data_IF_713646475010
#
_entry.id   IF_713646475010
#
_cell.length_a   1.000
_cell.length_b   1.000
_cell.length_c   1.000
_cell.angle_alpha   90.00
_cell.angle_beta   90.00
_cell.angle_gamma   90.00
#
_symmetry.space_group_name_H-M   'P 1'
#
loop_
_entity.id
_entity.type
_entity.pdbx_description
1 polymer ?
#
# COMPACT_ATOMS: atom_id res chain seq x y z
N UNK A 1 8.65 9.17 -6.75
CA UNK A 1 7.03 9.37 -6.80
C UNK A 1 6.34 10.78 -6.08
N UNK A 2 4.82 10.75 -6.70
CA UNK A 2 4.08 11.69 -6.48
C UNK A 2 3.42 11.43 -4.57
N UNK A 3 3.53 12.11 -3.29
CA UNK A 3 2.57 11.97 -2.82
C UNK A 3 1.06 12.24 -3.01
N UNK A 4 -0.22 11.16 -2.50
CA UNK A 4 -1.36 11.37 -2.67
C UNK A 4 -1.84 13.32 -2.09
N UNK A 5 -2.44 13.56 -2.60
CA UNK A 5 -2.92 14.86 -2.17
C UNK A 5 -4.38 15.10 -1.08
N UNK A 6 -5.26 13.64 -1.59
CA UNK A 6 -6.33 13.53 -1.09
C UNK A 6 -6.53 12.16 -0.34
N UNK A 7 -7.67 12.00 -0.03
CA UNK A 7 -8.10 10.68 0.39
C UNK A 7 -9.78 10.97 0.49
N UNK A 8 -10.91 9.86 0.24
CA UNK A 8 -11.91 9.51 0.46
C UNK A 8 -11.52 7.92 1.04
N UNK A 9 -12.56 8.03 2.08
CA UNK A 9 -12.88 6.44 2.40
C UNK A 9 -14.35 6.39 3.06
N UNK A 10 -14.27 4.47 3.63
CA UNK A 10 -15.48 3.86 3.69
C UNK A 10 -15.00 2.84 4.64
N UNK A 11 -16.19 2.74 5.39
CA UNK A 11 -15.91 1.26 6.53
C UNK A 11 -16.83 0.47 5.84
N UNK A 12 -16.65 -0.86 6.45
CA UNK A 12 -17.16 -2.22 6.01
C UNK A 12 -18.07 -2.42 6.97
N UNK A 13 -19.17 -3.55 6.55
CA UNK A 13 -19.90 -4.16 7.66
C UNK A 13 -19.59 -4.64 8.75
N UNK A 14 -19.73 -4.60 10.03
CA UNK A 14 -19.20 -4.88 10.66
C UNK A 14 -20.11 -6.28 11.06
N UNK A 15 -19.41 -7.72 10.99
CA UNK A 15 -20.50 -8.87 11.21
C UNK A 15 -20.32 -9.02 12.51
N UNK A 16 -18.96 -9.25 13.29
CA UNK A 16 -18.48 -9.66 14.66
C UNK A 16 -18.05 -8.40 15.39
N UNK A 17 -19.28 -7.28 16.37
CA UNK A 17 -19.15 -6.26 16.82
C UNK A 17 -18.83 -6.47 17.83
N UNK A 18 -18.09 -7.17 18.85
CA UNK A 18 -17.58 -7.46 19.92
C UNK A 18 -15.95 -7.49 19.47
N UNK A 19 -15.36 -8.11 18.41
CA UNK A 19 -13.93 -8.23 18.10
C UNK A 19 -14.00 -7.32 17.80
N UNK A 20 -14.51 -6.16 16.66
CA UNK A 20 -14.18 -5.08 15.86
C UNK A 20 -14.82 -3.43 16.08
N UNK A 21 -15.04 -4.02 18.02
CA UNK A 21 -15.30 -2.65 18.48
C UNK A 21 -14.61 -1.01 18.42
N UNK A 22 -13.16 -1.02 18.45
CA UNK A 22 -12.96 -0.46 18.43
C UNK A 22 -11.54 -0.32 17.01
N UNK A 23 -11.89 -1.27 16.11
CA UNK A 23 -11.43 -1.35 14.86
C UNK A 23 -12.11 -1.29 13.66
N UNK A 24 -11.90 -1.64 12.54
CA UNK A 24 -12.33 -1.55 11.12
C UNK A 24 -12.68 -3.05 11.23
N UNK A 25 -13.74 -3.71 10.51
CA UNK A 25 -13.62 -5.20 9.67
C UNK A 25 -12.53 -4.95 8.66
N UNK A 26 -13.12 -4.23 8.04
CA UNK A 26 -12.75 -3.89 6.53
C UNK A 26 -13.37 -2.69 6.39
N UNK A 27 -12.19 -1.92 5.31
CA UNK A 27 -11.73 -0.78 4.98
C UNK A 27 -11.42 -0.44 3.07
N UNK A 28 -11.99 0.33 2.75
CA UNK A 28 -12.26 0.58 1.28
C UNK A 28 -11.46 2.13 1.47
N UNK A 29 -10.94 2.78 0.54
CA UNK A 29 -10.18 4.00 0.39
C UNK A 29 -9.34 4.11 -1.17
N UNK A 30 -10.20 5.57 -1.46
CA UNK A 30 -9.26 6.08 -2.87
C UNK A 30 -8.46 6.94 -2.33
N UNK A 31 -7.20 7.21 -2.74
CA UNK A 31 -6.34 8.16 -2.85
C UNK A 31 -5.99 9.30 -3.96
N UNK A 32 -6.12 10.15 -4.35
CA UNK A 32 -6.47 11.34 -5.15
C UNK A 32 -4.50 11.51 -5.40
N UNK A 33 -3.99 11.52 -6.85
CA UNK A 33 -2.72 11.81 -7.16
C UNK A 33 -2.62 13.28 -7.23
N UNK A 34 -1.31 14.01 -7.40
CA UNK A 34 -1.58 15.28 -7.88
C UNK A 34 -1.80 15.52 -9.62
N UNK A 35 -1.54 14.20 -10.29
CA UNK A 35 -1.81 14.37 -11.81
C UNK A 35 -2.99 13.42 -12.09
N UNK A 36 -3.65 13.62 -11.05
CA UNK A 36 -5.38 13.20 -11.63
C UNK A 36 -5.76 11.46 -11.79
N UNK A 37 -4.16 10.89 -11.26
CA UNK A 37 -4.58 9.33 -11.24
C UNK A 37 -4.87 9.03 -9.64
N UNK A 38 -5.65 7.79 -9.97
CA UNK A 38 -6.77 7.43 -8.42
C UNK A 38 -6.17 6.18 -8.20
N UNK A 39 -6.01 5.73 -6.73
CA UNK A 39 -5.67 4.76 -6.42
C UNK A 39 -6.39 3.68 -5.27
N UNK A 40 -7.07 3.15 -5.40
CA UNK A 40 -8.06 2.50 -4.75
C UNK A 40 -7.05 1.42 -3.70
N UNK A 41 -7.93 1.36 -2.43
CA UNK A 41 -7.20 0.30 -1.53
C UNK A 41 -8.33 -0.40 -0.60
N UNK A 42 -8.05 -1.70 -0.64
CA UNK A 42 -8.84 -2.36 0.46
C UNK A 42 -8.21 -2.94 1.26
N UNK A 43 -8.47 -2.78 2.36
CA UNK A 43 -7.88 -4.06 3.87
C UNK A 43 -9.07 -5.06 4.29
N UNK A 44 -8.91 -6.09 4.78
CA UNK A 44 -9.81 -7.02 5.66
C UNK A 44 -9.22 -7.79 6.23
N UNK A 45 -9.94 -8.14 7.49
CA UNK A 45 -9.58 -9.41 8.14
C UNK A 45 -10.19 -10.52 7.68
N UNK A 46 -11.17 -10.40 6.71
CA UNK A 46 -11.83 -11.93 6.32
C UNK A 46 -12.07 -11.76 4.95
N UNK A 47 -11.84 -11.07 4.27
CA UNK A 47 -11.60 -11.32 2.47
C UNK A 47 -10.11 -11.15 2.45
N UNK A 48 -9.83 -12.67 1.44
CA UNK A 48 -8.16 -12.95 1.35
C UNK A 48 -8.13 -12.05 -0.07
N UNK A 49 -6.83 -10.82 0.09
CA UNK A 49 -6.80 -9.88 -1.13
C UNK A 49 -5.83 -9.47 -0.95
N UNK A 50 -4.78 -9.96 -1.80
CA UNK A 50 -3.06 -10.46 -1.90
C UNK A 50 -2.56 -9.93 -3.35
N UNK A 51 -3.09 -8.62 -3.86
CA UNK A 51 -2.66 -8.46 -5.47
C UNK A 51 -2.78 -7.08 -5.70
N UNK A 52 -1.53 -6.30 -6.47
CA UNK A 52 -1.61 -5.30 -6.87
C UNK A 52 -1.86 -5.40 -8.39
N UNK A 53 -2.69 -4.07 -8.93
CA UNK A 53 -2.89 -3.75 -10.46
C UNK A 53 -2.76 -2.59 -10.97
N UNK A 54 -2.06 -2.32 -11.66
CA UNK A 54 -2.89 -1.04 -12.74
C UNK A 54 -2.87 -1.35 -13.79
N UNK A 55 -3.29 0.04 -13.97
CA UNK A 55 -3.85 -0.20 -15.50
C UNK A 55 -3.32 1.66 -15.99
N UNK A 56 -2.58 1.15 -17.62
CA UNK A 56 -1.70 2.34 -17.79
C UNK A 56 -2.00 2.31 -19.75
N UNK A 57 -1.50 3.12 -20.33
CA UNK A 57 -1.83 3.34 -21.77
C UNK A 57 -1.19 1.93 -22.43
N UNK A 58 -0.06 1.64 -21.81
CA UNK A 58 -0.03 0.51 -22.95
C UNK A 58 -0.22 -1.14 -21.56
N UNK A 59 -1.24 -1.31 -21.69
CA UNK A 59 -2.24 -2.59 -20.45
C UNK A 59 -2.06 -2.23 -19.36
N UNK A 60 -2.27 -3.95 -18.70
CA UNK A 60 -2.71 -4.06 -17.44
C UNK A 60 -1.24 -4.38 -16.97
N UNK A 61 -0.51 -4.33 -15.93
CA UNK A 61 0.10 -4.41 -15.33
C UNK A 61 -0.45 -5.17 -13.64
N UNK A 62 -0.23 -6.51 -13.23
CA UNK A 62 -0.37 -7.46 -12.23
C UNK A 62 0.15 -7.78 -11.53
N UNK A 63 0.09 -8.07 -9.83
CA UNK A 63 0.74 -8.64 -9.21
C UNK A 63 -0.12 -9.93 -8.63
N UNK A 64 -0.01 -10.93 -8.13
CA UNK A 64 -0.70 -11.81 -7.54
C UNK A 64 0.21 -12.14 -6.73
N UNK A 65 0.10 -12.28 -4.77
CA UNK A 65 0.74 -13.01 -3.83
C UNK A 65 1.56 -11.51 -3.55
N UNK A 66 1.11 -10.23 -4.10
CA UNK A 66 1.94 -9.32 -4.20
C UNK A 66 2.88 -9.12 -2.72
N UNK A 67 1.95 -9.35 -1.76
CA UNK A 67 2.71 -8.95 -0.45
C UNK A 67 2.80 -10.39 0.72
N UNK A 68 2.99 -11.30 0.05
CA UNK A 68 3.62 -12.46 0.67
C UNK A 68 4.75 -12.18 0.53
N UNK A 69 5.39 -13.15 1.26
CA UNK A 69 6.99 -13.25 1.20
C UNK A 69 7.93 -13.93 0.17
N UNK A 70 6.86 -14.86 -0.53
CA UNK A 70 7.21 -15.69 -1.68
C UNK A 70 5.83 -16.18 -2.60
N UNK A 71 6.24 -16.69 -3.75
CA UNK A 71 5.52 -16.61 -4.15
C UNK A 71 4.38 -15.58 -5.73
N UNK A 72 4.86 -14.34 -5.18
CA UNK A 72 4.72 -13.84 -5.99
C UNK A 72 4.94 -14.18 -7.85
N UNK A 73 3.52 -13.32 -8.38
CA UNK A 73 3.37 -13.95 -9.78
C UNK A 73 3.12 -12.45 -10.43
N UNK A 74 3.79 -11.61 -11.64
CA UNK A 74 3.52 -11.02 -11.87
C UNK A 74 3.38 -11.21 -13.78
N UNK A 75 2.39 -10.30 -14.24
CA UNK A 75 1.72 -9.85 -15.88
C UNK A 75 1.88 -8.63 -16.35
N UNK A 76 2.64 -8.49 -17.42
CA UNK A 76 2.68 -7.04 -18.06
C UNK A 76 2.11 -7.77 -18.88
N UNK A 77 1.76 -6.20 -19.92
CA UNK A 77 1.14 -6.67 -21.73
C UNK A 77 2.51 -7.26 -22.35
N UNK A 78 4.13 -7.24 -22.13
CA UNK A 78 5.01 -7.68 -22.62
C UNK A 78 4.80 -9.22 -21.95
N UNK A 79 4.58 -9.98 -21.11
CA UNK A 79 4.62 -11.21 -20.56
C UNK A 79 4.76 -11.57 -18.91
N UNK A 80 4.74 -12.29 -18.74
CA UNK A 80 4.82 -13.06 -17.46
C UNK A 80 6.34 -12.23 -16.79
N UNK A 81 6.38 -11.57 -15.15
CA UNK A 81 7.73 -11.32 -15.11
C UNK A 81 8.48 -12.59 -14.21
N UNK A 82 9.59 -12.23 -14.26
CA UNK A 82 10.19 -13.23 -13.90
C UNK A 82 10.54 -12.92 -12.59
N UNK A 83 10.49 -13.74 -11.48
CA UNK A 83 10.89 -12.81 -10.00
C UNK A 83 11.97 -14.24 -9.49
N UNK A 84 13.26 -13.52 -9.19
CA UNK A 84 14.32 -14.53 -8.25
C UNK A 84 13.73 -14.52 -7.29
N UNK A 85 14.01 -15.90 -6.25
CA UNK A 85 13.85 -16.28 -4.91
C UNK A 85 14.62 -15.48 -4.22
N UNK A 86 14.64 -14.35 -3.03
CA UNK A 86 15.02 -13.49 -2.26
C UNK A 86 14.60 -14.23 -1.05
N UNK A 87 15.31 -14.15 -0.21
CA UNK A 87 14.78 -13.62 1.14
C UNK A 87 14.88 -12.09 1.88
N UNK A 88 13.89 -11.85 1.65
CA UNK A 88 13.15 -10.17 1.83
C UNK A 88 13.97 -9.85 2.83
N UNK A 89 13.96 -10.53 4.27
CA UNK A 89 14.55 -9.76 5.55
C UNK A 89 15.86 -9.90 5.39
N UNK A 90 16.41 -10.66 5.38
CA UNK A 90 18.31 -11.13 5.17
C UNK A 90 18.31 -9.64 4.13
N UNK A 91 18.03 -9.67 2.83
CA UNK A 91 18.14 -8.46 1.81
C UNK A 91 18.14 -7.57 2.32
N UNK A 92 16.87 -7.11 2.91
CA UNK A 92 16.53 -5.51 3.84
C UNK A 92 18.01 -5.52 4.99
N UNK A 93 18.12 -6.02 5.70
CA UNK A 93 19.32 -6.56 6.71
C UNK A 93 20.64 -5.90 5.96
N UNK A 94 21.40 -6.90 4.96
CA UNK A 94 22.36 -6.50 4.25
C UNK A 94 22.25 -5.31 3.66
N UNK A 95 21.38 -4.61 2.97
CA UNK A 95 21.33 -3.00 2.74
C UNK A 95 21.12 -2.21 3.33
N UNK A 96 20.87 -2.66 4.66
CA UNK A 96 20.53 -1.34 5.69
C UNK A 96 22.13 -1.41 5.89
N UNK A 97 22.76 -2.88 6.68
CA UNK A 97 24.20 -2.78 6.67
C UNK A 97 24.88 -2.43 6.02
N UNK A 98 24.96 -2.59 4.48
CA UNK A 98 25.52 -1.75 3.43
C UNK A 98 25.53 0.32 3.48
N UNK A 99 24.19 0.54 3.11
CA UNK A 99 24.36 1.91 3.36
C UNK A 99 24.64 2.25 4.66
N UNK A 100 24.43 2.12 6.04
CA UNK A 100 26.04 2.47 6.85
C UNK A 100 27.09 2.47 6.60
N UNK A 101 27.49 1.14 6.29
CA UNK A 101 29.36 1.28 5.80
C UNK A 101 29.74 2.02 4.55
N UNK A 102 28.92 1.53 3.91
CA UNK A 102 29.54 3.18 2.90
C UNK A 102 28.21 4.90 2.47
N UNK A 103 28.01 4.67 3.68
CA UNK A 103 27.63 6.09 4.40
C UNK A 103 26.78 6.97 3.46
N UNK A 104 25.97 6.28 2.77
CA UNK A 104 24.57 6.58 1.89
C UNK A 104 23.57 6.19 2.47
N UNK A 105 22.39 7.32 1.81
CA UNK A 105 20.88 6.94 2.54
C UNK A 105 20.61 5.89 2.01
N UNK A 106 19.61 5.23 3.36
CA UNK A 106 18.81 4.00 2.98
C UNK A 106 17.72 4.29 1.90
N UNK A 107 17.20 2.93 1.29
CA UNK A 107 16.11 3.42 0.20
C UNK A 107 14.81 3.71 1.12
N UNK A 108 14.91 3.11 2.53
CA UNK A 108 13.42 2.96 3.12
C UNK A 108 14.18 3.61 4.58
N UNK A 109 13.74 5.21 4.47
CA UNK A 109 13.86 6.35 5.56
C UNK A 109 12.75 6.09 6.67
N UNK A 110 13.21 6.62 7.90
CA UNK A 110 12.03 6.85 8.50
C UNK A 110 11.27 7.77 8.04
N UNK A 111 11.42 8.87 6.90
CA UNK A 111 10.83 9.53 6.96
C UNK A 111 9.37 9.14 5.68
N UNK A 112 9.94 8.49 5.16
CA UNK A 112 9.00 7.45 4.60
C UNK A 112 8.15 6.97 5.26
N UNK A 113 8.03 6.33 6.75
CA UNK A 113 6.89 5.84 7.54
C UNK A 113 6.57 6.83 8.00
N UNK A 114 7.08 8.11 8.18
CA UNK A 114 6.27 9.20 8.84
C UNK A 114 5.26 9.40 7.80
N UNK A 115 5.37 9.51 6.60
CA UNK A 115 5.14 9.85 5.40
C UNK A 115 3.53 8.67 5.45
N UNK A 116 3.70 7.49 5.41
CA UNK A 116 2.75 6.31 5.56
C UNK A 116 1.97 6.66 6.30
N UNK A 117 2.40 6.67 7.62
CA UNK A 117 1.20 6.87 8.76
C UNK A 117 0.52 8.36 8.57
N UNK A 118 0.92 9.25 8.34
CA UNK A 118 0.46 10.56 7.37
C UNK A 118 -0.75 10.24 6.85
N UNK A 119 -0.99 9.03 6.12
CA UNK A 119 -1.68 8.79 4.89
C UNK A 119 -2.71 8.04 5.46
N UNK A 120 -2.46 6.86 6.47
CA UNK A 120 -3.26 6.52 6.76
C UNK A 120 -4.32 6.74 7.98
N UNK A 121 -3.36 8.15 8.42
CA UNK A 121 -4.45 9.29 9.38
C UNK A 121 -5.53 9.71 8.62
N UNK A 122 -5.34 9.87 7.47
CA UNK A 122 -5.81 10.95 6.57
C UNK A 122 -6.94 9.81 6.45
N UNK A 123 -6.90 8.73 5.85
CA UNK A 123 -7.59 7.61 5.59
C UNK A 123 -8.73 7.04 6.66
N UNK A 124 -8.07 7.39 8.13
CA UNK A 124 -9.16 6.85 9.31
C UNK A 124 -9.87 8.41 9.04
N UNK A 125 -9.63 9.53 9.75
CA UNK A 125 -10.67 10.64 9.76
C UNK A 125 -11.32 10.60 8.17
N UNK A 126 -11.00 10.27 7.16
CA UNK A 126 -12.23 10.22 5.81
C UNK A 126 -13.46 9.06 6.24
N UNK A 127 -12.76 7.94 6.44
CA UNK A 127 -13.41 7.06 7.38
C UNK A 127 -14.62 7.48 8.21
N UNK A 128 -14.29 7.96 9.57
CA UNK A 128 -14.90 8.43 10.31
C UNK A 128 -16.01 9.51 9.96
N UNK A 129 -15.35 10.66 9.12
CA UNK A 129 -16.56 11.95 8.71
C UNK A 129 -17.25 11.77 7.60
N UNK A 130 -16.72 10.14 6.66
CA UNK A 130 -17.45 10.58 5.65
C UNK A 130 -17.00 11.38 4.57
N UNK A 131 -15.85 12.11 4.59
CA UNK A 131 -15.71 13.06 3.66
C UNK A 131 -14.38 13.35 2.98
N UNK A 132 -13.83 13.86 1.86
CA UNK A 132 -13.00 13.72 1.20
C UNK A 132 -12.01 14.58 2.03
N UNK A 133 -11.03 13.71 2.55
CA UNK A 133 -9.54 14.95 3.21
C UNK A 133 -8.63 14.74 2.74
N UNK A 134 -8.17 15.89 3.03
CA UNK A 134 -6.77 16.64 2.50
C UNK A 134 -5.43 15.88 3.34
N UNK A 135 -4.55 16.06 2.38
CA UNK A 135 -2.96 15.22 3.13
C UNK A 135 -2.56 15.90 3.32
N UNK A 136 -1.84 16.69 3.72
CA UNK A 136 -1.06 17.86 4.78
C UNK A 136 0.57 16.87 4.03
N UNK A 137 1.02 18.15 3.78
CA UNK A 137 2.80 17.71 3.39
C UNK A 137 3.51 17.57 4.54
#
# INVERSE_FOLDING_TARGET
GMDPIAVTAQEGPKTDKEKFKEVEQSLTWQLEMPNGLICEGKASYFEGMNYLKAEAEKGIFELTSAFNYSGQRGNTPEGAMDFKKVNQQAKQMDDFASAIKDNRPTPVPGEMGRRDVRIIQAIYKAMETGKRVLIEK
#
